data_IF_113463271759
#
_entry.id   IF_113463271759
#
_cell.length_a   1.000
_cell.length_b   1.000
_cell.length_c   1.000
_cell.angle_alpha   90.00
_cell.angle_beta   90.00
_cell.angle_gamma   90.00
#
_symmetry.space_group_name_H-M   'P 1'
#
loop_
_entity.id
_entity.type
_entity.pdbx_description
1 polymer ?
#
# COMPACT_ATOMS: atom_id res chain seq x y z
N UNK A 1 23.64 16.77 41.38
CA UNK A 1 23.80 16.01 40.32
C UNK A 1 23.54 16.24 38.88
N UNK A 2 25.26 17.39 38.53
CA UNK A 2 24.92 17.76 36.62
C UNK A 2 24.75 15.98 35.80
N UNK A 3 23.11 16.44 35.37
CA UNK A 3 23.39 15.56 33.80
C UNK A 3 24.26 15.45 32.60
N UNK A 4 24.79 14.49 32.50
CA UNK A 4 25.95 14.69 31.39
C UNK A 4 25.34 15.55 30.18
N UNK A 5 26.36 16.01 29.33
CA UNK A 5 26.03 16.83 28.36
C UNK A 5 25.86 15.78 27.22
N UNK A 6 24.95 15.76 26.15
CA UNK A 6 25.28 14.85 24.78
C UNK A 6 25.99 15.78 24.35
N UNK A 7 27.29 15.14 23.66
CA UNK A 7 28.15 15.91 22.65
C UNK A 7 27.51 15.51 21.34
N UNK A 8 27.08 16.47 20.82
CA UNK A 8 26.56 16.22 19.22
C UNK A 8 28.20 15.93 18.82
N UNK A 9 27.99 14.83 17.71
CA UNK A 9 29.08 14.00 16.72
C UNK A 9 29.06 15.60 15.99
N UNK A 10 30.32 16.25 15.86
CA UNK A 10 30.59 16.86 14.94
C UNK A 10 30.89 17.07 13.26
N UNK A 11 30.23 17.59 12.78
CA UNK A 11 30.47 17.97 10.97
C UNK A 11 31.45 16.66 10.38
N UNK A 12 32.82 16.83 10.75
CA UNK A 12 33.92 15.74 10.72
C UNK A 12 33.95 14.64 11.21
N UNK A 13 33.14 14.19 12.17
CA UNK A 13 32.94 12.66 12.75
C UNK A 13 32.03 12.42 11.55
N UNK A 14 30.95 13.01 10.85
CA UNK A 14 30.18 12.01 10.44
C UNK A 14 30.36 12.33 8.38
N UNK A 15 32.23 12.70 8.06
CA UNK A 15 32.55 12.16 6.49
C UNK A 15 33.34 11.27 7.17
N UNK A 16 33.97 10.71 8.30
CA UNK A 16 35.08 9.89 8.73
C UNK A 16 34.18 7.91 8.55
N UNK A 17 32.66 7.99 8.47
CA UNK A 17 31.93 7.00 8.78
C UNK A 17 30.98 6.88 7.64
N UNK A 18 30.88 7.30 6.39
CA UNK A 18 30.57 7.45 4.79
C UNK A 18 30.84 5.94 4.11
N UNK A 19 31.97 5.73 4.09
CA UNK A 19 32.30 4.48 3.58
C UNK A 19 31.96 2.95 3.81
N UNK A 20 31.96 3.58 5.31
CA UNK A 20 31.03 2.06 5.93
C UNK A 20 29.30 2.00 5.92
N UNK A 21 28.64 3.30 5.40
CA UNK A 21 27.54 3.31 5.14
C UNK A 21 27.48 2.98 4.43
N UNK A 22 27.85 3.06 2.94
CA UNK A 22 27.96 2.73 1.48
C UNK A 22 27.97 1.20 1.31
N UNK A 23 28.79 0.71 1.99
CA UNK A 23 29.34 -0.64 2.40
C UNK A 23 27.90 -1.56 2.50
N UNK A 24 27.51 -0.96 4.34
CA UNK A 24 26.41 -1.59 4.70
C UNK A 24 24.81 -1.45 3.80
N UNK A 25 25.18 -0.17 3.07
CA UNK A 25 23.90 -0.13 2.08
C UNK A 25 23.88 -1.20 1.12
N UNK A 26 25.03 -1.60 0.38
CA UNK A 26 25.49 -2.42 -0.48
C UNK A 26 25.13 -4.03 -0.02
N UNK A 27 25.26 -3.96 1.31
CA UNK A 27 25.02 -5.32 1.70
C UNK A 27 23.06 -5.64 1.71
N UNK A 28 23.16 -4.65 2.80
CA UNK A 28 21.65 -4.86 2.91
C UNK A 28 20.15 -5.02 1.48
N UNK A 29 21.07 -3.69 0.33
CA UNK A 29 20.40 -3.76 -0.98
C UNK A 29 20.53 -5.33 -1.50
N UNK A 30 21.65 -5.98 -1.46
CA UNK A 30 22.10 -7.29 -1.92
C UNK A 30 21.11 -8.78 -1.31
N UNK A 31 20.68 -8.70 -0.11
CA UNK A 31 19.93 -9.45 0.54
C UNK A 31 18.22 -9.05 0.02
N UNK A 32 17.89 -7.58 -0.30
CA UNK A 32 16.59 -7.53 -0.72
C UNK A 32 16.65 -7.81 -2.06
N UNK A 33 17.50 -7.95 -2.95
CA UNK A 33 17.53 -8.05 -4.69
C UNK A 33 17.69 -9.62 -5.01
N UNK A 34 17.79 -10.54 -3.51
CA UNK A 34 17.25 -12.07 -3.26
C UNK A 34 15.56 -12.13 -3.37
N UNK A 35 14.78 -11.44 -3.38
CA UNK A 35 13.75 -11.13 -3.38
C UNK A 35 12.66 -12.53 -2.71
N UNK A 36 13.39 -12.45 -1.48
CA UNK A 36 12.69 -14.16 -0.92
C UNK A 36 11.67 -12.92 0.20
N UNK A 37 12.08 -11.85 1.01
CA UNK A 37 11.08 -11.25 1.39
C UNK A 37 10.66 -9.68 1.10
N UNK A 38 9.80 -9.21 2.01
CA UNK A 38 9.55 -7.75 1.54
C UNK A 38 10.47 -6.77 1.82
N UNK A 39 10.75 -5.34 0.93
CA UNK A 39 12.24 -5.07 1.23
C UNK A 39 11.73 -4.02 2.64
N UNK A 40 10.68 -4.12 3.23
CA UNK A 40 10.36 -3.41 4.39
C UNK A 40 10.74 -4.45 5.31
N UNK A 41 10.57 -5.82 5.53
CA UNK A 41 10.93 -6.49 6.33
C UNK A 41 12.48 -6.33 6.79
N UNK A 42 13.19 -7.00 5.76
CA UNK A 42 14.62 -7.25 4.96
C UNK A 42 15.32 -5.59 6.08
N UNK A 43 14.53 -4.62 5.61
CA UNK A 43 15.35 -3.22 6.11
C UNK A 43 14.84 -3.21 7.65
N UNK A 44 14.10 -3.31 8.08
CA UNK A 44 13.60 -3.53 9.74
C UNK A 44 14.30 -4.34 10.13
N UNK A 45 14.67 -5.45 9.73
CA UNK A 45 15.59 -6.54 10.74
C UNK A 45 17.11 -5.92 10.61
N UNK A 46 17.70 -5.32 9.58
CA UNK A 46 19.11 -4.86 9.17
C UNK A 46 18.90 -3.82 10.37
N UNK A 47 17.98 -3.02 10.75
CA UNK A 47 17.95 -1.34 11.15
C UNK A 47 18.11 -2.17 12.37
N UNK A 48 17.38 -3.15 13.21
CA UNK A 48 17.57 -3.75 14.50
C UNK A 48 18.83 -4.61 15.26
N UNK A 49 19.47 -4.84 13.64
CA UNK A 49 20.98 -5.69 14.12
C UNK A 49 21.88 -4.29 14.11
N UNK A 50 21.64 -3.42 13.38
CA UNK A 50 22.46 -2.22 13.53
C UNK A 50 22.51 -1.14 13.91
N UNK A 51 22.14 -1.00 15.57
CA UNK A 51 21.35 -0.24 16.84
C UNK A 51 22.41 1.21 16.27
N UNK A 52 23.99 0.80 15.94
CA UNK A 52 24.96 1.97 16.34
C UNK A 52 24.48 3.24 14.30
N UNK A 53 23.57 2.79 13.68
CA UNK A 53 23.74 3.48 12.85
C UNK A 53 22.65 4.84 13.06
N UNK A 54 22.61 6.17 12.77
CA UNK A 54 22.11 7.13 13.15
C UNK A 54 20.94 7.29 11.95
N UNK A 55 19.91 8.33 12.38
CA UNK A 55 18.58 8.39 11.71
C UNK A 55 18.91 9.07 10.47
N UNK A 56 19.92 9.23 10.17
CA UNK A 56 20.85 10.01 8.86
C UNK A 56 21.17 8.96 7.79
N UNK A 57 21.93 7.83 8.74
CA UNK A 57 22.08 6.94 7.72
C UNK A 57 21.14 5.80 7.53
N UNK A 58 19.99 5.75 8.22
CA UNK A 58 19.10 5.00 7.93
C UNK A 58 18.37 5.30 6.97
N UNK A 59 18.06 6.44 7.23
CA UNK A 59 17.22 7.00 5.71
C UNK A 59 18.13 7.28 4.74
N UNK A 60 19.34 7.71 4.13
CA UNK A 60 19.91 7.47 3.05
C UNK A 60 19.72 5.69 2.80
N UNK A 61 19.96 4.91 3.58
CA UNK A 61 19.89 3.45 3.24
C UNK A 61 18.83 2.93 2.75
N UNK A 62 17.40 3.21 3.70
CA UNK A 62 16.21 3.00 2.83
C UNK A 62 15.55 3.67 1.81
N UNK A 63 16.26 5.10 1.68
CA UNK A 63 15.94 5.91 0.38
C UNK A 63 16.69 5.72 -0.44
N UNK A 64 17.93 5.20 -0.86
CA UNK A 64 18.68 4.10 -1.54
C UNK A 64 18.36 3.14 -2.47
N UNK A 65 17.71 2.07 -0.83
CA UNK A 65 17.52 0.53 -1.61
C UNK A 65 15.80 0.53 -2.20
N UNK A 66 14.87 1.61 -1.74
CA UNK A 66 13.91 1.69 -2.35
C UNK A 66 13.83 2.69 -3.71
N UNK A 67 14.63 3.63 -4.35
CA UNK A 67 14.93 4.16 -5.22
C UNK A 67 15.72 3.22 -6.01
N UNK A 68 16.49 2.10 -5.80
CA UNK A 68 17.10 1.39 -6.43
C UNK A 68 15.70 0.54 -7.12
N UNK A 69 14.66 -0.04 -6.02
CA UNK A 69 13.70 -0.87 -6.58
C UNK A 69 13.14 -0.49 -7.53
N UNK A 70 12.69 0.66 -7.13
CA UNK A 70 12.21 1.84 -8.69
C UNK A 70 12.75 1.17 -9.58
N UNK A 71 13.86 1.82 -9.79
CA UNK A 71 14.14 2.13 -11.43
C UNK A 71 15.62 0.85 -11.64
N UNK A 72 15.38 -0.32 -10.80
CA UNK A 72 15.95 -1.27 -10.86
C UNK A 72 16.27 -2.07 -12.78
N UNK A 73 15.71 -2.31 -13.16
CA UNK A 73 15.89 -2.40 -14.58
C UNK A 73 16.38 -0.76 -15.41
N UNK A 74 16.51 -0.03 -15.35
CA UNK A 74 17.21 1.36 -15.71
C UNK A 74 18.60 1.12 -15.17
N UNK A 75 18.53 1.10 -13.82
CA UNK A 75 19.90 0.95 -13.78
C UNK A 75 20.82 -0.71 -14.22
N UNK A 76 20.29 -1.47 -14.10
CA UNK A 76 20.96 -2.37 -14.91
C UNK A 76 21.29 -2.24 -16.13
N UNK A 77 20.67 -1.31 -16.98
CA UNK A 77 21.21 -0.88 -18.57
C UNK A 77 22.04 0.02 -18.29
N UNK A 78 21.79 1.14 -16.96
CA UNK A 78 23.32 1.66 -17.03
C UNK A 78 24.22 1.33 -16.37
N UNK A 79 24.92 -0.03 -15.51
CA UNK A 79 25.82 -0.13 -15.00
C UNK A 79 26.52 -1.46 -15.77
N UNK A 80 25.39 -1.90 -17.10
CA UNK A 80 25.86 -3.37 -17.76
C UNK A 80 25.12 -4.10 -17.34
N UNK A 81 24.92 -5.71 -18.15
CA UNK A 81 24.25 -6.68 -17.07
C UNK A 81 25.13 -7.08 -16.48
N UNK A 82 24.89 -7.68 -15.21
CA UNK A 82 24.96 -8.43 -13.53
C UNK A 82 25.73 -7.45 -12.64
N UNK A 83 24.90 -6.28 -12.94
CA UNK A 83 25.64 -5.29 -11.69
C UNK A 83 25.70 -5.95 -10.56
N UNK A 84 26.53 -5.68 -9.62
CA UNK A 84 26.68 -5.71 -8.51
C UNK A 84 25.87 -5.06 -7.53
N UNK A 85 25.46 -5.52 -6.14
CA UNK A 85 24.87 -4.39 -5.45
C UNK A 85 25.28 -3.17 -5.25
N UNK A 86 26.44 -3.06 -4.82
CA UNK A 86 27.50 -2.01 -4.59
C UNK A 86 27.49 -0.92 -5.95
N UNK A 87 27.57 -1.80 -7.58
CA UNK A 87 27.73 -1.06 -8.59
C UNK A 87 26.35 -0.29 -8.85
N UNK A 88 25.24 -1.18 -8.36
CA UNK A 88 23.72 -0.64 -8.74
C UNK A 88 23.50 1.04 -7.63
N UNK A 89 23.88 0.44 -6.32
CA UNK A 89 24.36 1.56 -5.13
C UNK A 89 25.17 3.01 -6.02
N UNK A 90 25.95 2.85 -6.60
CA UNK A 90 27.03 3.89 -6.87
C UNK A 90 26.38 4.39 -8.31
N UNK A 91 25.61 3.75 -9.36
CA UNK A 91 24.90 4.26 -10.05
C UNK A 91 23.71 5.21 -9.67
N UNK A 92 22.76 4.27 -8.67
CA UNK A 92 21.77 5.35 -8.00
C UNK A 92 22.17 6.69 -7.38
N UNK A 93 23.12 6.48 -6.97
CA UNK A 93 23.85 7.59 -6.36
C UNK A 93 24.13 8.88 -7.25
N UNK A 94 24.93 7.90 -8.57
CA UNK A 94 25.49 8.85 -9.62
C UNK A 94 24.23 9.32 -10.09
N UNK A 95 23.17 8.59 -10.79
CA UNK A 95 21.87 8.80 -11.65
C UNK A 95 20.73 9.49 -10.99
N UNK A 96 20.29 8.55 -10.12
CA UNK A 96 19.20 8.75 -9.70
C UNK A 96 19.00 10.22 -8.21
N UNK A 97 20.10 10.23 -7.65
CA UNK A 97 20.06 11.00 -6.87
C UNK A 97 21.16 12.49 -7.07
N UNK A 98 21.76 11.96 -8.78
CA UNK A 98 22.63 13.10 -9.18
C UNK A 98 23.94 13.94 -8.50
N UNK A 99 24.50 13.04 -8.01
CA UNK A 99 25.55 13.31 -7.27
C UNK A 99 27.01 13.84 -8.13
N UNK A 100 27.13 14.86 -7.69
CA UNK A 100 28.67 15.11 -8.31
C UNK A 100 29.65 14.27 -8.18
N UNK A 101 30.73 14.45 -8.70
CA UNK A 101 31.91 13.47 -8.61
C UNK A 101 32.58 13.78 -6.85
N UNK A 102 32.91 14.99 -6.64
CA UNK A 102 33.30 14.80 -5.50
C UNK A 102 32.70 15.02 -4.58
N UNK A 103 31.26 14.43 -4.20
CA UNK A 103 30.73 13.67 -3.39
C UNK A 103 30.67 12.44 -3.06
N UNK A 104 32.02 11.95 -4.49
CA UNK A 104 32.01 10.14 -3.79
C UNK A 104 33.58 10.40 -3.59
N UNK A 105 34.54 11.62 -3.30
CA UNK A 105 36.06 11.68 -3.48
C UNK A 105 36.10 10.95 -1.68
N UNK A 106 36.64 10.03 -1.89
CA UNK A 106 36.98 9.00 0.04
C UNK A 106 36.26 7.80 -0.10
N UNK A 107 35.07 8.25 -0.57
CA UNK A 107 34.46 7.26 -0.54
C UNK A 107 34.26 5.78 -1.86
N UNK A 108 35.20 5.73 -3.10
CA UNK A 108 35.31 5.02 -4.11
C UNK A 108 36.27 4.66 -4.50
N UNK A 109 36.96 3.72 -4.76
CA UNK A 109 38.35 3.57 -5.34
C UNK A 109 38.38 4.24 -6.96
N UNK A 110 39.13 4.44 -7.52
CA UNK A 110 40.07 4.73 -8.51
C UNK A 110 39.39 4.28 -9.61
N UNK A 111 39.57 2.57 -10.01
CA UNK A 111 38.70 2.45 -10.72
C UNK A 111 36.71 1.79 -10.62
N UNK A 112 36.18 2.49 -9.64
CA UNK A 112 34.47 2.83 -9.36
C UNK A 112 34.48 4.38 -9.77
N UNK A 113 36.09 5.27 -9.40
CA UNK A 113 35.22 6.47 -9.78
C UNK A 113 35.18 6.61 -11.67
N UNK A 114 36.03 5.81 -12.19
CA UNK A 114 36.02 6.16 -13.56
C UNK A 114 34.80 5.26 -14.55
N UNK A 115 34.21 4.30 -13.54
CA UNK A 115 33.11 3.41 -13.70
C UNK A 115 32.07 4.65 -13.91
N UNK A 116 32.01 5.03 -12.60
CA UNK A 116 31.04 6.32 -12.13
C UNK A 116 30.98 7.46 -13.44
N UNK A 117 31.91 7.48 -14.04
CA UNK A 117 32.33 8.97 -14.87
C UNK A 117 31.65 7.80 -16.14
N UNK A 118 32.15 7.23 -16.83
CA UNK A 118 31.47 6.33 -17.60
C UNK A 118 29.69 5.74 -17.42
N UNK A 119 29.43 5.77 -15.98
CA UNK A 119 27.40 5.51 -16.19
C UNK A 119 26.92 6.84 -15.98
N UNK A 120 27.79 8.13 -16.16
CA UNK A 120 27.28 8.97 -16.04
C UNK A 120 27.24 9.78 -17.74
N UNK A 121 27.81 9.54 -18.34
CA UNK A 121 27.98 9.82 -19.82
C UNK A 121 26.74 8.53 -20.21
N UNK A 122 26.42 7.76 -19.88
CA UNK A 122 25.48 6.72 -20.68
C UNK A 122 24.44 7.51 -20.83
N UNK A 123 23.79 7.82 -22.52
CA UNK A 123 22.68 8.18 -23.27
C UNK A 123 21.41 6.85 -22.78
N UNK A 124 20.49 6.71 -22.39
CA UNK A 124 19.38 6.07 -22.37
C UNK A 124 17.84 6.20 -23.16
N UNK A 125 18.31 7.12 -24.23
CA UNK A 125 16.80 7.47 -24.79
C UNK A 125 16.24 6.26 -25.63
N UNK A 126 17.40 5.23 -26.13
CA UNK A 126 16.30 4.32 -26.98
C UNK A 126 16.39 3.22 -25.38
N UNK A 127 14.95 1.96 -25.53
CA UNK A 127 15.06 1.06 -25.03
C UNK A 127 13.67 0.55 -25.22
N UNK A 128 13.14 -0.89 -25.00
CA UNK A 128 12.17 -1.91 -25.09
C UNK A 128 11.17 -0.63 -24.05
N UNK A 129 9.43 -1.01 -24.50
CA UNK A 129 8.61 -0.21 -23.49
C UNK A 129 9.05 -0.79 -21.93
N UNK A 130 9.25 -1.89 -21.85
CA UNK A 130 9.13 -2.58 -20.64
C UNK A 130 10.84 -1.94 -19.98
N UNK A 131 11.96 -1.60 -20.63
CA UNK A 131 12.50 -0.78 -19.38
C UNK A 131 12.34 0.40 -19.46
N UNK A 132 11.83 1.26 -20.43
CA UNK A 132 10.84 2.96 -20.08
C UNK A 132 10.57 2.71 -19.21
N UNK A 133 9.70 1.78 -18.99
CA UNK A 133 8.67 1.54 -17.92
C UNK A 133 9.11 0.89 -16.86
N UNK A 134 9.96 0.77 -16.57
CA UNK A 134 11.19 0.33 -15.22
C UNK A 134 10.35 -1.05 -14.82
N UNK A 135 9.24 -1.81 -15.71
CA UNK A 135 8.59 -3.36 -15.14
C UNK A 135 9.32 -4.79 -16.38
N UNK A 136 8.94 -5.41 -15.26
CA UNK A 136 8.95 -6.87 -16.01
C UNK A 136 8.93 -6.87 -17.41
N UNK A 137 8.84 -8.27 -18.26
CA UNK A 137 8.17 -8.13 -19.58
C UNK A 137 6.81 -7.88 -19.43
N UNK A 138 6.90 -9.48 -18.71
CA UNK A 138 5.29 -10.08 -18.56
C UNK A 138 4.00 -9.14 -17.60
N UNK A 139 4.97 -8.32 -17.06
CA UNK A 139 3.77 -7.12 -16.01
C UNK A 139 3.72 -6.50 -17.62
N UNK A 140 4.21 -5.66 -18.19
CA UNK A 140 4.51 -5.05 -19.40
C UNK A 140 2.86 -5.24 -20.52
N UNK A 141 3.40 -6.29 -20.71
CA UNK A 141 2.76 -7.21 -21.48
C UNK A 141 1.19 -7.55 -20.77
N UNK A 142 1.17 -7.72 -20.05
CA UNK A 142 -0.80 -7.47 -19.03
C UNK A 142 -1.06 -6.46 -18.98
N UNK A 143 -0.37 -5.49 -18.23
CA UNK A 143 -1.15 -3.85 -18.76
C UNK A 143 -0.91 -3.75 -20.02
N UNK A 144 -0.61 -3.96 -21.12
CA UNK A 144 -0.71 -3.44 -22.65
C UNK A 144 -2.61 -3.65 -22.73
N UNK A 145 -2.80 -4.98 -22.26
CA UNK A 145 -4.26 -5.24 -22.23
C UNK A 145 -5.34 -4.65 -22.08
N UNK A 146 -4.96 -3.23 -20.82
CA UNK A 146 -6.22 -2.46 -20.51
C UNK A 146 -5.36 -1.06 -20.64
N UNK A 147 -4.31 -0.73 -21.36
CA UNK A 147 -3.63 1.05 -21.45
C UNK A 147 -2.49 0.45 -22.53
N UNK A 148 -2.92 1.20 -23.43
CA UNK A 148 -1.89 1.60 -24.52
C UNK A 148 0.02 2.12 -23.87
N UNK A 149 0.62 2.60 -25.03
CA UNK A 149 2.18 2.83 -24.70
C UNK A 149 1.98 3.74 -23.98
N UNK A 150 1.36 4.82 -24.26
CA UNK A 150 1.85 5.85 -23.56
C UNK A 150 0.89 6.09 -21.84
N UNK A 151 -0.25 5.39 -21.83
CA UNK A 151 -1.05 5.42 -21.03
C UNK A 151 0.05 4.53 -19.73
N UNK A 152 0.79 3.26 -20.50
CA UNK A 152 1.65 2.46 -19.59
C UNK A 152 2.50 3.31 -19.15
N UNK A 153 3.30 4.25 -19.84
CA UNK A 153 4.45 4.86 -19.24
C UNK A 153 4.17 6.05 -18.20
N UNK A 154 2.85 6.52 -18.72
CA UNK A 154 2.43 7.49 -17.26
C UNK A 154 1.76 7.18 -16.59
N UNK A 155 1.23 5.58 -16.41
CA UNK A 155 1.17 4.83 -15.40
C UNK A 155 2.30 4.53 -14.50
N UNK A 156 3.51 3.78 -15.54
CA UNK A 156 4.75 3.35 -14.48
C UNK A 156 5.52 4.72 -14.36
N UNK A 157 5.51 5.92 -14.82
CA UNK A 157 6.13 7.06 -14.16
C UNK A 157 5.31 7.23 -12.44
N UNK A 158 4.20 7.62 -12.46
CA UNK A 158 3.57 7.84 -11.52
C UNK A 158 3.57 6.54 -10.03
N UNK A 159 3.76 5.10 -10.85
CA UNK A 159 3.70 4.18 -9.69
C UNK A 159 5.97 4.44 -9.33
N UNK A 160 6.52 4.48 -9.67
CA UNK A 160 8.12 5.37 -9.60
C UNK A 160 8.46 5.98 -8.94
N UNK A 161 7.09 6.88 -8.67
CA UNK A 161 7.27 8.04 -7.62
C UNK A 161 7.02 7.19 -6.28
N UNK A 162 7.47 8.22 -4.86
CA UNK A 162 7.16 8.27 -3.69
C UNK A 162 5.53 8.64 -3.25
N UNK A 163 4.97 7.56 -2.85
CA UNK A 163 3.31 8.05 -2.18
C UNK A 163 3.45 8.69 -1.07
N UNK A 164 2.42 9.92 -1.44
CA UNK A 164 1.57 10.13 -0.02
C UNK A 164 1.71 9.99 1.26
N UNK A 165 1.59 10.64 2.25
CA UNK A 165 1.68 9.92 3.47
C UNK A 165 0.37 10.61 4.05
N UNK A 166 -0.91 9.50 3.84
CA UNK A 166 -2.52 9.83 4.34
C UNK A 166 -2.85 9.62 5.41
N UNK A 167 -3.78 10.34 6.53
CA UNK A 167 -4.11 9.90 7.35
C UNK A 167 -5.41 9.57 7.13
N UNK A 168 -6.51 9.04 8.03
CA UNK A 168 -7.58 9.22 7.84
C UNK A 168 -8.10 9.48 9.72
N UNK A 169 -8.80 10.27 9.79
CA UNK A 169 -9.53 11.10 10.95
C UNK A 169 -10.50 9.55 11.26
N UNK A 170 -10.24 9.44 12.95
CA UNK A 170 -11.29 8.63 13.40
C UNK A 170 -12.73 9.33 13.58
N UNK A 171 -13.78 9.14 13.18
CA UNK A 171 -15.00 10.28 13.20
C UNK A 171 -15.36 9.61 14.62
N UNK A 172 -15.25 8.46 15.22
CA UNK A 172 -15.93 8.21 16.75
C UNK A 172 -15.24 9.46 17.90
N UNK A 173 -13.72 9.99 17.72
CA UNK A 173 -13.27 11.12 18.15
C UNK A 173 -13.20 12.58 18.32
N UNK A 174 -13.11 12.74 16.77
CA UNK A 174 -13.22 14.12 16.58
C UNK A 174 -13.36 14.23 14.95
N UNK A 175 -13.84 15.08 14.51
CA UNK A 175 -14.18 15.52 12.87
C UNK A 175 -12.39 15.39 12.30
N UNK A 176 -12.48 15.43 10.91
CA UNK A 176 -11.31 15.51 10.24
C UNK A 176 -10.86 17.44 10.58
N UNK A 177 -11.79 18.10 10.29
CA UNK A 177 -10.81 19.56 10.32
C UNK A 177 -10.88 19.75 11.56
N UNK A 178 -11.17 19.24 12.82
CA UNK A 178 -10.23 19.41 14.44
C UNK A 178 -9.17 18.93 14.28
N UNK A 179 -8.87 17.24 13.57
CA UNK A 179 -7.76 16.57 13.52
C UNK A 179 -6.89 17.50 12.52
N UNK A 180 -7.07 18.24 11.07
CA UNK A 180 -6.47 18.64 10.46
C UNK A 180 -5.68 19.92 11.29
N UNK A 181 -6.41 20.85 12.15
CA UNK A 181 -6.20 21.91 12.75
C UNK A 181 -5.61 21.65 14.25
N UNK A 182 -4.90 20.30 14.34
CA UNK A 182 -4.38 20.13 15.35
C UNK A 182 -3.02 19.79 15.08
N UNK A 183 -2.96 18.95 13.66
CA UNK A 183 -1.84 18.30 12.90
C UNK A 183 -0.94 19.67 12.33
N UNK A 184 -1.87 20.58 11.84
CA UNK A 184 -1.12 22.25 11.86
C UNK A 184 -0.71 22.72 12.89
N UNK A 185 -1.20 22.88 13.83
CA UNK A 185 -0.87 23.62 15.05
C UNK A 185 0.54 22.95 15.68
N UNK A 186 0.40 21.78 15.44
CA UNK A 186 1.58 21.03 15.78
C UNK A 186 3.00 21.09 15.00
N UNK A 187 3.09 22.20 13.95
CA UNK A 187 3.94 22.15 13.01
C UNK A 187 3.84 21.47 11.36
N UNK A 188 3.28 20.82 11.17
CA UNK A 188 2.90 19.63 10.48
C UNK A 188 2.30 20.11 9.29
N UNK A 189 2.86 20.34 7.89
CA UNK A 189 2.36 20.72 6.65
C UNK A 189 1.33 19.57 6.49
N UNK A 190 0.21 19.84 6.56
CA UNK A 190 -0.89 19.12 6.49
C UNK A 190 -2.37 19.54 5.64
N UNK A 191 -2.75 19.01 4.80
CA UNK A 191 -3.94 19.62 3.97
C UNK A 191 -5.46 18.05 4.05
N UNK A 192 -6.86 19.09 3.42
CA UNK A 192 -7.37 17.73 3.40
C UNK A 192 -7.07 16.68 1.95
N UNK A 193 -7.30 15.36 2.13
CA UNK A 193 -7.54 14.84 1.24
C UNK A 193 -8.22 14.68 0.15
N UNK A 194 -8.16 15.01 -1.66
CA UNK A 194 -8.82 15.23 -1.90
C UNK A 194 -10.34 14.79 -2.76
N UNK A 195 -10.85 13.39 -1.95
CA UNK A 195 -11.76 12.61 -2.60
C UNK A 195 -12.43 12.38 -0.71
N UNK A 196 -11.56 11.67 -0.24
CA UNK A 196 -11.69 11.31 1.01
C UNK A 196 -12.38 12.39 2.13
N UNK A 197 -13.58 12.39 2.53
CA UNK A 197 -14.04 13.19 3.74
C UNK A 197 -13.48 12.83 5.06
N UNK A 198 -12.67 12.11 5.07
CA UNK A 198 -11.96 11.78 6.78
C UNK A 198 -10.19 11.88 5.90
N UNK A 199 -10.14 11.81 5.24
CA UNK A 199 -8.34 12.25 4.77
C UNK A 199 -7.72 13.59 5.09
N UNK A 200 -6.65 13.26 5.57
CA UNK A 200 -5.32 14.46 5.96
C UNK A 200 -4.43 13.58 5.12
N UNK A 201 -3.87 14.45 4.02
CA UNK A 201 -2.57 14.41 3.35
C UNK A 201 -1.33 15.35 4.00
N UNK A 202 -0.60 14.40 4.81
CA UNK A 202 0.99 15.43 4.71
C UNK A 202 2.14 15.49 4.04
N UNK A 203 2.48 16.65 3.79
CA UNK A 203 3.70 17.09 3.06
C UNK A 203 4.84 16.19 4.30
N UNK A 204 5.90 15.33 2.95
CA UNK A 204 7.04 14.68 3.48
C UNK A 204 6.44 13.33 4.26
N UNK A 205 7.34 12.80 5.06
CA UNK A 205 7.16 11.85 6.39
C UNK A 205 7.59 12.30 7.59
N UNK A 206 6.72 13.06 8.48
CA UNK A 206 7.00 13.11 9.69
C UNK A 206 6.85 11.78 10.61
N UNK A 207 7.74 12.11 11.54
CA UNK A 207 7.21 11.19 12.68
C UNK A 207 6.38 11.40 13.29
N UNK A 208 5.27 10.32 13.00
CA UNK A 208 3.91 10.57 13.49
C UNK A 208 3.56 9.42 14.72
N UNK A 209 4.29 8.44 15.25
CA UNK A 209 4.68 7.64 16.26
C UNK A 209 4.31 7.89 17.72
N UNK A 210 5.20 9.20 17.75
CA UNK A 210 4.90 10.14 19.03
C UNK A 210 3.77 11.31 19.21
N UNK A 211 2.98 11.69 18.02
CA UNK A 211 2.02 12.39 17.96
C UNK A 211 0.91 11.84 18.63
N UNK A 212 0.41 13.04 19.49
CA UNK A 212 -0.89 12.40 20.59
C UNK A 212 -2.07 11.97 19.60
N UNK A 213 -2.76 12.85 18.51
CA UNK A 213 -3.30 11.98 18.18
C UNK A 213 -3.42 10.37 17.59
N UNK A 214 -2.05 10.13 16.71
CA UNK A 214 -1.81 8.97 16.45
C UNK A 214 -1.67 7.80 17.77
N UNK A 215 -1.11 7.88 18.89
CA UNK A 215 -0.97 7.32 20.29
C UNK A 215 -2.27 7.20 20.53
N UNK A 216 -3.25 7.75 20.65
CA UNK A 216 -5.04 7.99 20.94
C UNK A 216 -5.37 7.35 20.04
N UNK A 217 -5.42 7.31 18.84
CA UNK A 217 -6.05 6.44 17.78
C UNK A 217 -6.71 7.57 16.99
N UNK A 218 -6.80 8.68 17.35
CA UNK A 218 -7.78 9.77 16.77
C UNK A 218 -7.01 10.06 14.94
N UNK A 219 -6.17 9.43 14.33
CA UNK A 219 -5.58 9.30 13.05
C UNK A 219 -5.20 8.09 13.26
N UNK A 220 -5.38 7.16 12.23
CA UNK A 220 -4.63 6.18 11.06
C UNK A 220 -4.15 6.18 10.16
N UNK A 221 -2.58 6.05 10.04
CA UNK A 221 -1.92 6.07 7.94
C UNK A 221 -2.84 5.12 7.60
N UNK A 222 -3.50 5.88 6.47
CA UNK A 222 -4.61 4.68 5.50
C UNK A 222 -4.55 5.74 4.08
N UNK A 223 -3.64 5.33 2.99
CA UNK A 223 -3.94 5.81 1.64
C UNK A 223 -5.37 6.38 1.65
N UNK A 224 -5.62 7.24 0.69
CA UNK A 224 -6.73 8.27 0.63
C UNK A 224 -7.38 6.91 -0.25
N UNK A 225 -7.10 6.05 -1.18
CA UNK A 225 -7.64 5.25 -2.06
C UNK A 225 -8.15 4.11 -1.11
N UNK A 226 -7.84 3.40 0.13
CA UNK A 226 -8.16 2.75 0.79
C UNK A 226 -9.26 3.05 1.65
N UNK A 227 -8.96 4.57 2.11
CA UNK A 227 -10.57 4.88 2.51
C UNK A 227 -11.62 5.14 1.71
N UNK A 228 -11.85 5.27 0.56
CA UNK A 228 -12.82 5.58 -0.01
C UNK A 228 -13.36 4.10 -0.49
N UNK A 229 -12.35 2.88 -0.53
CA UNK A 229 -13.57 1.46 -0.22
C UNK A 229 -14.01 1.60 0.54
N UNK A 230 -13.82 2.25 1.89
CA UNK A 230 -15.02 2.12 3.39
C UNK A 230 -16.22 2.55 2.76
N UNK A 231 -15.98 3.68 2.04
CA UNK A 231 -17.07 4.38 1.52
C UNK A 231 -18.36 3.34 0.76
N UNK A 232 -17.76 2.79 0.06
CA UNK A 232 -18.59 1.63 -0.76
C UNK A 232 -19.43 1.06 0.41
N UNK A 233 -19.40 0.54 1.20
CA UNK A 233 -19.74 -0.25 2.29
C UNK A 233 -21.50 0.66 2.91
N UNK A 234 -21.17 1.90 3.07
CA UNK A 234 -22.10 2.44 3.62
C UNK A 234 -22.65 2.05 4.92
N UNK A 235 -21.61 1.25 5.78
CA UNK A 235 -22.50 0.87 6.86
C UNK A 235 -23.16 1.41 7.47
N UNK A 236 -24.70 0.78 8.34
CA UNK A 236 -25.33 1.53 9.50
C UNK A 236 -24.93 1.54 10.69
N UNK A 237 -25.60 2.43 11.70
CA UNK A 237 -25.56 1.98 12.87
C UNK A 237 -26.21 0.65 13.67
N UNK A 238 -25.96 0.00 13.80
CA UNK A 238 -26.45 -1.21 14.23
C UNK A 238 -26.70 -2.67 13.21
N UNK A 239 -26.05 -2.70 12.13
CA UNK A 239 -25.97 -3.63 11.29
C UNK A 239 -25.09 -4.77 11.73
N UNK A 240 -25.13 -5.97 11.31
CA UNK A 240 -24.11 -6.97 11.11
C UNK A 240 -23.34 -6.88 10.01
N UNK A 241 -22.41 -6.61 10.08
CA UNK A 241 -21.38 -6.48 9.09
C UNK A 241 -20.17 -7.27 9.17
N UNK A 242 -19.36 -7.82 7.95
CA UNK A 242 -18.43 -8.47 7.69
C UNK A 242 -17.40 -7.81 7.43
N UNK A 243 -16.08 -7.80 7.36
CA UNK A 243 -14.72 -7.58 7.11
C UNK A 243 -13.99 -8.93 7.17
N UNK A 244 -13.85 -9.82 5.98
CA UNK A 244 -13.65 -11.14 5.22
C UNK A 244 -12.10 -11.02 5.29
N UNK A 245 -11.50 -10.05 5.17
CA UNK A 245 -10.20 -10.58 4.79
C UNK A 245 -9.49 -8.93 5.94
N UNK A 246 -9.44 -8.77 6.98
CA UNK A 246 -9.81 -7.82 7.69
C UNK A 246 -7.88 -7.11 8.07
N UNK A 247 -7.08 -8.16 8.27
CA UNK A 247 -5.81 -8.09 8.16
C UNK A 247 -5.04 -7.15 9.20
N UNK A 248 -4.29 -6.02 9.20
CA UNK A 248 -4.37 -5.54 10.66
C UNK A 248 -5.10 -4.42 10.77
N UNK A 249 -6.60 -4.26 10.11
CA UNK A 249 -8.02 -3.96 10.66
C UNK A 249 -7.82 -2.46 9.71
N UNK A 250 -7.00 -1.81 8.98
CA UNK A 250 -7.40 -0.66 8.25
C UNK A 250 -8.65 0.03 7.68
N UNK A 251 -9.69 -0.83 7.29
CA UNK A 251 -10.81 -1.08 6.75
C UNK A 251 -11.81 -1.29 8.13
N UNK A 252 -11.51 -2.04 8.68
CA UNK A 252 -12.25 -2.76 10.19
C UNK A 252 -12.48 -1.40 11.16
N UNK A 253 -11.12 -0.92 11.19
CA UNK A 253 -11.33 0.30 12.13
C UNK A 253 -12.47 1.36 11.23
N UNK A 254 -12.01 1.68 10.01
CA UNK A 254 -12.89 2.49 9.26
C UNK A 254 -14.51 2.19 9.09
N UNK A 255 -15.08 0.94 9.09
CA UNK A 255 -16.37 0.39 9.27
C UNK A 255 -16.51 0.39 10.42
N UNK A 256 -15.58 0.40 11.70
CA UNK A 256 -16.65 0.25 13.06
C UNK A 256 -16.51 1.85 13.50
N UNK A 257 -16.05 3.38 13.03
CA UNK A 257 -16.50 4.00 13.04
C UNK A 257 -17.39 4.90 12.45
N UNK A 258 -17.62 4.64 11.34
CA UNK A 258 -18.64 4.50 10.75
C UNK A 258 -20.05 4.12 10.94
N UNK A 259 -20.13 3.15 11.63
CA UNK A 259 -21.01 2.50 12.15
C UNK A 259 -21.68 2.82 14.03
N UNK A 260 -21.02 4.08 13.92
CA UNK A 260 -20.56 4.66 15.46
C UNK A 260 -20.61 3.50 16.89
N UNK A 261 -19.42 2.81 16.28
CA UNK A 261 -19.15 1.34 17.67
C UNK A 261 -20.52 0.89 18.07
N UNK A 262 -21.46 0.96 16.97
CA UNK A 262 -22.79 0.25 17.51
C UNK A 262 -23.15 -1.12 16.32
N UNK A 263 -23.55 -2.20 16.82
CA UNK A 263 -24.29 -3.18 15.83
C UNK A 263 -23.07 -5.00 16.26
N UNK A 264 -22.63 -5.10 14.93
CA UNK A 264 -21.34 -5.67 15.08
C UNK A 264 -20.74 -6.32 13.66
N UNK A 265 -19.51 -6.02 13.83
CA UNK A 265 -18.69 -6.15 13.07
C UNK A 265 -17.71 -7.23 13.09
N UNK A 266 -17.39 -8.49 12.26
CA UNK A 266 -16.51 -9.33 12.75
C UNK A 266 -15.82 -9.19 11.62
N UNK A 267 -14.06 -9.00 12.16
CA UNK A 267 -13.27 -9.37 11.18
C UNK A 267 -12.88 -10.59 10.99
N UNK A 268 -12.36 -10.87 10.27
CA UNK A 268 -12.01 -12.41 9.76
C UNK A 268 -10.36 -12.16 8.88
N UNK A 269 -9.82 -13.07 9.52
CA UNK A 269 -8.05 -13.27 8.72
C UNK A 269 -8.07 -14.74 9.07
N UNK A 270 -6.83 -15.14 8.10
CA UNK A 270 -6.17 -16.43 7.85
C UNK A 270 -5.26 -16.16 8.99
N UNK A 271 -4.75 -15.06 8.87
CA UNK A 271 -2.90 -15.09 9.29
C UNK A 271 -3.08 -14.57 10.82
N UNK A 272 -3.27 -15.36 11.88
CA UNK A 272 -2.79 -14.60 13.36
C UNK A 272 -1.94 -13.72 13.69
N UNK A 273 -1.10 -13.73 13.28
CA UNK A 273 -0.11 -12.34 13.24
C UNK A 273 -0.87 -10.93 13.23
N UNK A 274 -1.49 -11.06 11.84
CA UNK A 274 -2.07 -9.56 11.77
C UNK A 274 -3.38 -9.29 12.35
N UNK A 275 -4.33 -10.44 12.78
CA UNK A 275 -5.39 -10.19 13.76
C UNK A 275 -4.52 -9.07 15.01
N UNK A 276 -3.99 -10.45 15.49
CA UNK A 276 -2.76 -9.90 16.95
C UNK A 276 -2.43 -8.52 16.72
N UNK A 277 -2.43 -7.57 15.41
CA UNK A 277 -1.82 -6.04 15.32
C UNK A 277 -3.43 -5.17 15.18
N UNK A 278 -4.37 -6.09 15.05
CA UNK A 278 -5.74 -5.10 15.02
C UNK A 278 -6.33 -5.20 16.29
N UNK A 279 -6.06 -5.90 17.07
CA UNK A 279 -6.89 -6.13 18.52
C UNK A 279 -6.43 -4.79 19.16
N UNK A 280 -5.35 -4.25 19.44
CA UNK A 280 -5.02 -2.90 20.54
C UNK A 280 -5.16 -2.00 19.48
N UNK A 281 -5.15 -2.05 18.11
CA UNK A 281 -5.92 -0.71 17.25
C UNK A 281 -7.39 -0.34 17.82
N UNK A 282 -8.02 -1.57 17.67
CA UNK A 282 -9.34 -1.87 18.20
C UNK A 282 -9.56 -0.88 19.30
N UNK A 283 -8.77 -1.33 20.44
CA UNK A 283 -9.15 -0.49 21.95
C UNK A 283 -8.74 0.72 21.72
N UNK A 284 -7.62 0.93 21.11
CA UNK A 284 -7.07 2.88 20.93
C UNK A 284 -8.01 3.25 20.05
N UNK A 285 -8.96 2.71 18.82
CA UNK A 285 -9.66 3.49 18.49
C UNK A 285 -11.01 3.81 18.97
N UNK A 286 -11.39 3.13 20.48
CA UNK A 286 -12.41 3.49 20.93
C UNK A 286 -13.64 1.97 20.01
N UNK A 287 -13.70 1.45 19.83
CA UNK A 287 -14.40 0.47 18.72
C UNK A 287 -14.96 -0.95 19.93
N UNK A 288 -15.78 -0.82 20.65
CA UNK A 288 -16.75 -2.05 21.24
C UNK A 288 -17.27 -2.84 20.34
N UNK A 289 -17.12 -2.54 18.68
CA UNK A 289 -18.41 -3.56 17.98
C UNK A 289 -17.55 -4.23 17.30
N UNK A 290 -16.45 -4.83 17.08
CA UNK A 290 -15.24 -5.18 16.55
C UNK A 290 -15.10 -6.23 17.24
N UNK A 291 -15.41 -7.62 16.36
CA UNK A 291 -15.06 -9.00 16.49
C UNK A 291 -13.80 -9.78 15.29
N UNK A 292 -12.50 -9.80 16.23
CA UNK A 292 -11.44 -10.20 15.66
C UNK A 292 -11.46 -11.91 15.61
N UNK A 293 -11.55 -12.19 14.48
CA UNK A 293 -11.91 -13.89 14.70
C UNK A 293 -10.94 -14.19 13.54
N UNK A 294 -10.22 -15.01 13.99
CA UNK A 294 -9.23 -16.37 13.18
C UNK A 294 -10.04 -17.39 12.69
N UNK A 295 -9.76 -17.42 11.35
CA UNK A 295 -10.25 -18.76 10.26
C UNK A 295 -8.83 -19.55 9.83
N UNK A 296 -9.47 -20.81 9.95
CA UNK A 296 -8.28 -21.52 8.93
C UNK A 296 -8.66 -21.36 7.56
N UNK A 297 -9.40 -21.22 6.52
CA UNK A 297 -9.44 -20.90 5.68
C UNK A 297 -11.11 -20.42 5.23
N UNK A 298 -10.74 -19.54 3.85
CA UNK A 298 -12.40 -19.52 3.85
C UNK A 298 -13.83 -19.99 3.71
N UNK A 299 -13.53 -21.58 4.24
CA UNK A 299 -14.92 -22.86 4.33
C UNK A 299 -15.21 -23.01 5.85
N UNK A 300 -14.19 -22.15 6.22
CA UNK A 300 -14.21 -22.47 7.90
C UNK A 300 -15.68 -23.04 8.37
N UNK A 301 -15.94 -23.59 9.42
CA UNK A 301 -17.32 -24.04 9.69
C UNK A 301 -17.70 -23.04 10.41
N UNK A 302 -17.09 -21.50 11.43
CA UNK A 302 -17.34 -20.60 12.00
C UNK A 302 -18.41 -19.48 11.17
N UNK A 303 -18.27 -19.93 10.03
CA UNK A 303 -18.83 -19.12 8.96
C UNK A 303 -20.24 -19.38 8.32
N UNK A 304 -20.57 -20.66 8.88
CA UNK A 304 -21.71 -21.07 8.47
C UNK A 304 -22.93 -20.93 9.07
N UNK A 305 -22.47 -20.45 9.99
CA UNK A 305 -24.01 -20.01 11.32
C UNK A 305 -24.01 -18.56 11.23
N UNK A 306 -23.24 -18.01 9.98
CA UNK A 306 -23.26 -16.67 9.68
C UNK A 306 -24.40 -16.37 8.35
N UNK A 307 -24.53 -17.26 7.39
CA UNK A 307 -24.68 -17.43 6.54
C UNK A 307 -26.30 -16.59 6.14
N UNK A 308 -26.17 -16.39 5.13
CA UNK A 308 -27.17 -15.21 4.80
C UNK A 308 -27.72 -14.20 5.87
N UNK A 309 -26.93 -13.60 6.86
CA UNK A 309 -27.10 -12.95 8.03
C UNK A 309 -26.54 -11.69 8.00
N UNK A 310 -25.33 -11.20 7.18
CA UNK A 310 -24.84 -10.18 7.07
C UNK A 310 -25.07 -9.07 6.38
N UNK A 311 -25.49 -7.76 6.62
CA UNK A 311 -25.93 -6.59 6.25
C UNK A 311 -25.12 -6.37 5.16
N UNK A 312 -23.87 -6.37 5.40
CA UNK A 312 -22.46 -5.95 4.40
C UNK A 312 -21.62 -6.93 4.63
N UNK A 313 -21.20 -7.03 3.47
CA UNK A 313 -19.63 -8.13 3.85
C UNK A 313 -18.62 -7.01 3.12
N UNK A 314 -17.47 -7.03 3.42
CA UNK A 314 -16.22 -6.48 2.66
C UNK A 314 -14.85 -7.55 2.32
N UNK A 315 -15.15 -7.66 0.95
CA UNK A 315 -13.86 -8.54 0.62
C UNK A 315 -12.54 -7.82 0.02
N UNK A 316 -11.63 -7.51 0.83
CA UNK A 316 -10.68 -6.69 0.54
C UNK A 316 -9.13 -7.72 0.56
N UNK A 317 -9.34 -8.69 -0.92
CA UNK A 317 -8.88 -10.10 -1.16
C UNK A 317 -7.42 -9.69 -1.10
N UNK A 318 -6.81 -11.03 -0.96
CA UNK A 318 -4.73 -11.00 -0.87
C UNK A 318 -5.07 -10.67 -2.82
N UNK A 319 -4.32 -9.96 -2.59
CA UNK A 319 -4.08 -9.81 -4.15
C UNK A 319 -2.36 -9.77 -4.43
N UNK A 320 -2.04 -9.39 -5.75
CA UNK A 320 -0.70 -8.96 -6.15
C UNK A 320 -0.13 -7.95 -5.63
N UNK A 321 -0.67 -6.77 -5.46
CA UNK A 321 -0.60 -5.68 -4.68
C UNK A 321 0.40 -4.58 -5.54
N UNK A 322 0.36 -4.77 -7.16
CA UNK A 322 0.87 -3.95 -7.81
C UNK A 322 0.34 -2.60 -7.90
N UNK A 323 -0.66 -2.20 -7.44
CA UNK A 323 -1.50 -0.65 -6.97
C UNK A 323 -0.58 -0.14 -6.71
N UNK A 324 0.17 -0.93 -4.87
CA UNK A 324 1.02 -0.17 -3.93
C UNK A 324 2.58 0.38 -4.52
N UNK A 325 2.58 -0.24 -5.53
CA UNK A 325 4.65 -0.54 -5.93
C UNK A 325 5.06 0.98 -5.55
N UNK A 326 3.95 2.15 -5.36
CA UNK A 326 4.53 3.32 -5.24
C UNK A 326 4.92 3.58 -3.76
N UNK A 327 5.00 2.32 -2.92
CA UNK A 327 4.87 1.84 -1.00
C UNK A 327 6.03 0.88 -0.84
N UNK A 328 5.87 -0.03 -2.15
CA UNK A 328 6.31 -1.31 -2.38
C UNK A 328 6.71 -2.05 -3.16
N UNK A 329 7.89 -1.00 -3.84
CA UNK A 329 7.91 -1.52 -5.44
C UNK A 329 8.99 -2.75 -5.81
N UNK A 330 9.17 -3.50 -4.69
CA UNK A 330 9.88 -4.89 -4.77
C UNK A 330 9.13 -5.80 -5.62
N UNK A 331 7.78 -5.25 -5.26
CA UNK A 331 6.75 -6.18 -5.13
C UNK A 331 6.43 -6.78 -7.18
N UNK A 332 6.60 -5.85 -8.02
CA UNK A 332 7.25 -6.04 -9.27
C UNK A 332 8.12 -7.04 -9.29
N UNK A 333 9.21 -7.11 -8.68
CA UNK A 333 10.14 -8.19 -8.92
C UNK A 333 9.61 -9.54 -8.21
N UNK A 334 8.98 -9.22 -7.01
CA UNK A 334 8.62 -10.44 -6.27
C UNK A 334 7.77 -11.09 -6.80
N UNK A 335 6.65 -10.46 -7.97
CA UNK A 335 5.74 -11.16 -8.60
C UNK A 335 5.89 -11.86 -9.74
N UNK A 336 5.38 -12.81 -9.82
CA UNK A 336 5.09 -14.47 -11.55
C UNK A 336 3.69 -14.12 -11.62
N UNK A 337 4.02 -14.36 -13.24
CA UNK A 337 2.82 -14.70 -13.85
C UNK A 337 1.83 -15.97 -13.26
N UNK A 338 2.43 -17.04 -12.88
CA UNK A 338 1.94 -18.42 -12.05
C UNK A 338 1.26 -17.59 -10.67
N UNK A 339 1.63 -17.29 -9.60
CA UNK A 339 1.83 -16.73 -8.57
C UNK A 339 0.57 -15.50 -8.52
N UNK A 340 0.30 -15.00 -10.24
CA UNK A 340 -0.93 -14.40 -9.97
C UNK A 340 -2.24 -15.39 -10.70
N UNK A 341 -1.40 -16.30 -11.39
CA UNK A 341 -3.11 -16.93 -11.62
C UNK A 341 -3.30 -17.55 -10.21
N UNK A 342 -2.42 -18.71 -9.78
CA UNK A 342 -2.87 -18.91 -8.31
C UNK A 342 -3.64 -17.92 -7.30
N UNK A 343 -3.16 -16.72 -7.15
CA UNK A 343 -3.96 -15.61 -6.32
C UNK A 343 -5.25 -15.44 -6.96
N UNK A 344 -5.77 -15.14 -7.98
CA UNK A 344 -7.18 -15.26 -8.93
C UNK A 344 -7.72 -16.55 -8.34
N UNK A 345 -7.29 -17.25 -8.64
CA UNK A 345 -8.72 -18.85 -8.09
C UNK A 345 -8.76 -18.74 -6.30
N UNK A 346 -7.72 -18.45 -5.69
CA UNK A 346 -7.81 -18.06 -4.41
C UNK A 346 -8.75 -16.69 -3.81
N UNK A 347 -9.06 -15.84 -5.33
CA UNK A 347 -9.58 -14.46 -4.89
C UNK A 347 -10.62 -15.04 -5.17
N UNK A 348 -11.64 -15.71 -6.34
CA UNK A 348 -12.69 -16.35 -6.53
C UNK A 348 -13.12 -17.40 -5.32
N UNK A 349 -12.38 -18.15 -4.65
CA UNK A 349 -12.89 -18.94 -3.77
C UNK A 349 -13.71 -17.97 -2.12
N UNK A 350 -12.42 -17.19 -2.07
CA UNK A 350 -12.64 -16.15 -1.25
C UNK A 350 -14.03 -15.38 -1.40
N UNK A 351 -14.19 -14.80 -2.42
CA UNK A 351 -15.41 -14.13 -3.17
C UNK A 351 -16.29 -14.95 -2.93
N UNK A 352 -16.46 -16.15 -3.17
CA UNK A 352 -17.79 -17.34 -3.52
C UNK A 352 -18.08 -17.62 -1.69
N UNK A 353 -17.03 -17.85 -1.31
CA UNK A 353 -17.60 -17.84 0.19
C UNK A 353 -18.18 -16.90 1.60
N UNK A 354 -18.00 -15.85 0.83
CA UNK A 354 -17.87 -14.35 1.61
C UNK A 354 -19.69 -13.88 1.03
N UNK A 355 -20.18 -14.63 -0.03
CA UNK A 355 -21.39 -14.31 -0.76
C UNK A 355 -22.09 -14.94 -0.05
N UNK A 356 -22.26 -15.90 0.81
CA UNK A 356 -22.81 -16.86 1.58
C UNK A 356 -23.27 -16.23 2.70
N UNK A 357 -22.56 -15.45 3.35
CA UNK A 357 -22.98 -14.19 4.11
C UNK A 357 -23.84 -13.53 3.88
N UNK A 358 -23.90 -13.04 2.91
CA UNK A 358 -24.77 -11.44 2.55
C UNK A 358 -26.51 -12.25 2.60
N UNK A 359 -26.91 -11.87 3.40
CA UNK A 359 -28.60 -11.30 3.47
C UNK A 359 -29.17 -10.81 2.68
N UNK A 360 -30.64 -11.57 1.57
CA UNK A 360 -31.64 -11.24 1.02
C UNK A 360 -31.42 -9.31 0.90
N UNK A 361 -30.99 -8.54 0.29
CA UNK A 361 -30.92 -7.08 0.15
C UNK A 361 -29.91 -6.71 0.79
N UNK A 362 -28.80 -7.44 0.97
CA UNK A 362 -27.31 -6.98 1.30
C UNK A 362 -26.19 -7.02 0.20
N UNK A 363 -25.54 -6.39 1.00
CA UNK A 363 -24.24 -5.61 -0.08
C UNK A 363 -23.44 -6.58 0.49
N UNK A 364 -22.36 -6.77 -0.78
CA UNK A 364 -21.43 -7.36 -1.24
C UNK A 364 -20.36 -6.18 -1.62
N UNK A 365 -19.22 -6.06 -1.19
CA UNK A 365 -17.56 -5.29 -2.14
C UNK A 365 -16.86 -6.21 -2.28
N UNK A 366 -16.57 -6.68 -3.47
CA UNK A 366 -15.26 -6.88 -3.64
C UNK A 366 -13.97 -6.01 -3.92
N UNK A 367 -12.74 -5.74 -3.54
CA UNK A 367 -11.81 -5.30 -3.65
C UNK A 367 -10.87 -5.53 -3.62
N UNK A 368 -9.79 -4.83 -4.46
CA UNK A 368 -8.25 -5.36 -4.50
C UNK A 368 -7.55 -3.73 -4.82
N UNK A 369 -6.16 -4.03 -4.11
CA UNK A 369 -5.35 -3.28 -4.63
C UNK A 369 -3.90 -3.50 -5.84
N UNK A 370 -4.53 -4.57 -6.80
CA UNK A 370 -4.02 -4.57 -8.12
C UNK A 370 -4.52 -3.81 -8.94
N UNK A 371 -3.86 -3.88 -10.38
CA UNK A 371 -3.78 -2.99 -11.66
C UNK A 371 -4.07 -4.12 -12.39
N UNK A 372 -4.47 -5.56 -12.11
CA UNK A 372 -4.13 -6.31 -13.06
C UNK A 372 -5.68 -7.04 -13.57
N UNK A 373 -6.37 -6.68 -14.70
CA UNK A 373 -7.74 -7.02 -15.31
C UNK A 373 -8.51 -8.05 -14.52
N UNK A 374 -7.39 -9.73 -14.43
CA UNK A 374 -7.78 -10.80 -14.26
C UNK A 374 -8.39 -10.76 -12.56
N UNK A 375 -7.26 -9.84 -11.97
CA UNK A 375 -7.51 -10.12 -10.27
C UNK A 375 -8.63 -8.95 -10.20
N UNK A 376 -9.23 -8.41 -10.92
CA UNK A 376 -10.46 -7.30 -11.03
C UNK A 376 -11.79 -7.60 -11.27
N UNK A 377 -11.85 -7.09 -12.91
CA UNK A 377 -12.96 -7.38 -13.56
C UNK A 377 -13.24 -8.93 -14.29
N UNK A 378 -12.44 -9.68 -14.36
CA UNK A 378 -12.46 -11.49 -14.61
C UNK A 378 -13.04 -11.80 -13.64
N UNK A 379 -12.56 -11.54 -12.13
CA UNK A 379 -12.95 -12.48 -11.18
C UNK A 379 -14.26 -11.92 -10.72
N UNK A 380 -14.66 -10.50 -11.02
CA UNK A 380 -16.57 -10.04 -10.69
C UNK A 380 -17.50 -10.23 -11.53
N UNK A 381 -16.76 -10.69 -12.84
CA UNK A 381 -17.64 -11.06 -14.24
C UNK A 381 -17.75 -12.54 -13.82
N UNK A 382 -17.03 -13.29 -13.80
CA UNK A 382 -16.83 -14.61 -13.53
C UNK A 382 -18.22 -14.99 -12.39
N UNK A 383 -17.68 -14.34 -11.40
CA UNK A 383 -19.02 -14.58 -10.01
C UNK A 383 -20.36 -14.19 -10.29
N UNK A 384 -20.87 -12.82 -11.05
CA UNK A 384 -22.26 -12.72 -11.53
C UNK A 384 -22.73 -13.62 -12.29
N UNK A 385 -21.76 -14.18 -13.49
CA UNK A 385 -22.23 -15.43 -14.03
C UNK A 385 -22.83 -16.30 -13.61
N UNK A 386 -21.91 -16.90 -12.38
CA UNK A 386 -21.96 -18.07 -11.33
C UNK A 386 -23.02 -17.81 -10.70
N UNK A 387 -23.47 -16.47 -9.97
CA UNK A 387 -24.64 -15.90 -9.21
C UNK A 387 -25.76 -14.76 -9.75
N UNK A 388 -26.39 -15.71 -10.14
CA UNK A 388 -27.41 -14.50 -10.51
C UNK A 388 -28.74 -13.92 -9.95
N UNK A 389 -28.34 -14.20 -8.35
CA UNK A 389 -28.94 -13.51 -7.06
C UNK A 389 -28.07 -12.26 -6.83
N UNK A 390 -27.12 -12.22 -7.65
CA UNK A 390 -25.91 -11.03 -7.07
C UNK A 390 -25.94 -9.70 -8.42
N UNK A 391 -26.26 -8.46 -8.30
CA UNK A 391 -26.41 -7.49 -9.12
C UNK A 391 -25.43 -6.19 -8.88
N UNK A 392 -24.81 -5.80 -10.00
CA UNK A 392 -23.71 -4.60 -9.66
C UNK A 392 -24.76 -3.45 -9.63
N UNK A 393 -23.96 -2.77 -8.81
CA UNK A 393 -24.41 -1.34 -8.12
C UNK A 393 -23.47 -0.16 -8.49
N UNK A 394 -23.81 0.71 -9.35
CA UNK A 394 -22.83 1.97 -8.90
C UNK A 394 -22.08 2.45 -8.28
N UNK A 395 -20.66 1.85 -8.20
CA UNK A 395 -19.83 2.50 -7.53
C UNK A 395 -19.99 4.07 -7.43
N UNK A 396 -20.32 5.05 -8.57
CA UNK A 396 -19.74 6.41 -8.77
C UNK A 396 -21.44 7.13 -8.03
N UNK A 397 -22.14 6.84 -8.10
CA UNK A 397 -23.46 6.66 -7.86
C UNK A 397 -23.64 6.74 -6.19
N UNK A 398 -22.82 5.65 -5.27
CA UNK A 398 -22.86 4.85 -3.97
C UNK A 398 -22.14 6.31 -3.41
N UNK A 399 -20.63 6.75 -4.01
CA UNK A 399 -19.86 7.61 -3.30
C UNK A 399 -20.43 9.18 -3.69
N UNK A 400 -21.47 9.52 -4.64
CA UNK A 400 -21.91 10.59 -4.97
C UNK A 400 -22.69 10.93 -4.07
N UNK A 401 -23.87 9.90 -3.78
CA UNK A 401 -24.51 10.07 -2.08
C UNK A 401 -23.81 10.58 -1.61
N UNK A 402 -22.43 10.86 -1.31
CA UNK A 402 -21.58 11.09 -0.02
C UNK A 402 -20.59 12.45 -0.36
N UNK A 403 -21.24 12.81 -1.26
CA UNK A 403 -19.94 14.17 -1.58
C UNK A 403 -18.58 13.82 -2.20
N UNK A 404 -18.49 12.47 -2.61
CA UNK A 404 -17.14 11.82 -3.18
C UNK A 404 -17.83 11.45 -4.53
N UNK A 405 -16.69 12.01 -5.50
CA UNK A 405 -16.78 12.02 -7.47
C UNK A 405 -15.61 11.98 -7.71
N UNK A 406 -14.63 10.70 -7.85
CA UNK A 406 -13.56 10.51 -8.19
C UNK A 406 -14.22 10.51 -9.84
N UNK A 407 -14.59 10.07 -10.60
CA UNK A 407 -15.08 10.04 -11.93
C UNK A 407 -14.58 8.34 -12.14
N UNK A 408 -14.93 7.40 -11.29
CA UNK A 408 -14.57 5.97 -11.80
C UNK A 408 -15.44 4.78 -12.49
N UNK A 409 -16.95 5.60 -12.54
CA UNK A 409 -17.80 5.08 -13.15
C UNK A 409 -18.86 3.77 -12.44
N UNK A 410 -19.06 2.67 -13.01
CA UNK A 410 -19.80 1.57 -12.46
C UNK A 410 -18.63 0.67 -11.18
N UNK A 411 -17.66 0.59 -11.59
CA UNK A 411 -16.83 0.25 -10.86
C UNK A 411 -15.72 0.87 -10.25
N UNK A 412 -15.08 1.12 -9.09
CA UNK A 412 -14.18 1.76 -8.77
C UNK A 412 -12.74 1.74 -9.03
N UNK A 413 -12.35 2.59 -10.20
CA UNK A 413 -10.75 2.22 -10.86
C UNK A 413 -10.17 3.59 -9.92
N UNK A 414 -9.01 3.40 -8.71
CA UNK A 414 -8.51 4.69 -8.68
C UNK A 414 -7.28 4.04 -9.23
N UNK A 415 -6.23 5.03 -9.51
CA UNK A 415 -4.85 5.23 -9.86
C UNK A 415 -3.64 6.74 -9.74
N UNK A 416 -2.69 6.91 -9.44
CA UNK A 416 -1.48 7.47 -9.01
C UNK A 416 -2.11 8.42 -9.83
N UNK A 417 -2.49 7.97 -10.96
CA UNK A 417 -1.89 9.30 -13.14
C UNK A 417 -3.35 9.96 -12.26
N UNK A 418 -4.42 9.39 -12.24
CA UNK A 418 -5.96 10.39 -11.99
C UNK A 418 -6.18 10.75 -10.54
N UNK A 419 -5.80 10.26 -9.51
CA UNK A 419 -6.76 10.52 -8.46
C UNK A 419 -5.22 11.12 -7.63
N UNK A 420 -3.93 10.55 -7.67
CA UNK A 420 -2.37 10.80 -6.50
C UNK A 420 -2.93 9.70 -6.09
N UNK A 421 -3.76 8.59 -5.54
CA UNK A 421 -4.10 7.83 -4.73
C UNK A 421 -2.92 6.30 -5.15
N UNK A 422 -3.10 5.74 -4.45
CA UNK A 422 -2.77 3.87 -4.87
C UNK A 422 -3.23 3.69 -5.64
N UNK A 423 -2.87 2.62 -6.20
CA UNK A 423 -4.06 1.62 -7.49
C UNK A 423 -5.21 0.73 -6.52
N UNK A 424 -6.58 1.39 -6.68
CA UNK A 424 -7.32 0.50 -6.44
C UNK A 424 -8.73 -0.01 -7.08
N UNK A 425 -8.87 -1.10 -6.87
CA UNK A 425 -10.52 -1.38 -7.54
C UNK A 425 -11.38 -1.98 -6.68
N UNK A 426 -12.37 -1.60 -6.88
CA UNK A 426 -13.65 -2.42 -6.21
C UNK A 426 -15.12 -2.52 -6.83
N UNK A 427 -15.88 -3.17 -6.72
CA UNK A 427 -17.07 -3.90 -7.04
C UNK A 427 -18.16 -3.58 -6.19
N UNK A 428 -19.16 -3.36 -6.30
CA UNK A 428 -20.55 -3.48 -5.14
C UNK A 428 -21.38 -4.05 -5.94
N UNK A 429 -21.81 -5.16 -5.06
CA UNK A 429 -22.70 -6.16 -5.63
C UNK A 429 -23.88 -6.01 -4.79
N UNK A 430 -25.54 -5.97 -4.93
CA UNK A 430 -26.41 -6.49 -4.35
C UNK A 430 -26.63 -7.51 -4.39
N UNK A 431 -27.17 -8.58 -3.48
CA UNK A 431 -28.16 -9.23 -3.31
C UNK A 431 -29.11 -9.35 -3.65
N UNK A 432 -29.86 -9.68 -4.35
CA UNK A 432 -31.39 -9.23 -4.84
C UNK A 432 -32.78 -9.92 -3.43
N UNK A 433 -33.45 -8.81 -3.16
CA UNK A 433 -34.37 -9.77 -2.17
C UNK A 433 -34.93 -11.07 -2.90
N UNK A 434 -35.31 -11.70 -2.24
CA UNK A 434 -36.10 -13.20 -2.95
C UNK A 434 -37.72 -12.81 -2.90
N UNK A 435 -38.27 -12.05 -3.96
CA UNK A 435 -39.59 -12.21 -3.83
C UNK A 435 -40.23 -13.49 -3.17
N UNK A 436 -40.87 -13.31 -2.01
CA UNK A 436 -41.62 -14.52 -1.47
C UNK A 436 -42.87 -13.88 -2.48
N UNK A 437 -43.33 -14.96 -3.06
CA UNK A 437 -44.58 -15.13 -3.94
C UNK A 437 -45.54 -15.60 -2.95
#
# INVERSE_FOLDING_TARGET
MKRPKKTGRSSQDVDKDRPAILTQAAKVLGNVLEFEHPADAVLSKFFREHHALGRRDRALIAESVYGILRRLRWLHRLAGGGATPRQLLLAWLARGEGWAMRQFDGLVSGEERHWIEAVKAVDLSEGSLAERADLPDWLCERLLGTHDEAGLLQLAQSLNRPAPLDLRANILKLSRDAALACLQDSGLDAAPCPWSPHGIRLAGKPALQKHPLFLDGSVEVQDEGSQILGFLMQPKSGEFVVDFCAGAGGKTLQLGAMMRSAGRLYAFDVAEKRLARLRPRVARAGLSNVHPILIAHERDARLKRLAGKADRVLVDVPCSGLGTLRRNPDLKWRQTPTAIDEMVSRQQAILEAAAKLVRPGGRLVYATCSLLGEENDDVVDAFLVAHPEFVSASAEDILARQGIAPGTGERLRLSPVAHGTDGFFAAVLMREQTLQG
#
